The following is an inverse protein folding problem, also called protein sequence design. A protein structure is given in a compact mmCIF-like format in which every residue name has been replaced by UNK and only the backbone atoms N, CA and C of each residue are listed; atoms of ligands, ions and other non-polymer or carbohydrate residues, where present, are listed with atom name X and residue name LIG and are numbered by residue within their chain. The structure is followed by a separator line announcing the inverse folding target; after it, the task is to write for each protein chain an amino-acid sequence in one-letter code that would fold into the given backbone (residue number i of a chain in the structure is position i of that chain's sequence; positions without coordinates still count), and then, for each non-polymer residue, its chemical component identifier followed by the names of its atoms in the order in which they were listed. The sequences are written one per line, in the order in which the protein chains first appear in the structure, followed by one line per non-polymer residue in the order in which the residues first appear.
data_IF_285489463330
#
_entry.id   IF_285489463330
#
_cell.length_a   1.000
_cell.length_b   1.000
_cell.length_c   1.000
_cell.angle_alpha   90.00
_cell.angle_beta   90.00
_cell.angle_gamma   90.00
#
_symmetry.space_group_name_H-M   'P 1'
#
loop_
_entity.id
_entity.type
_entity.pdbx_description
1 polymer ?
#
# COMPACT_ATOMS: atom_id res chain seq x y z
N UNK A 1 10.04 17.23 -15.14
CA UNK A 1 10.95 17.77 -14.10
C UNK A 1 11.10 16.91 -13.02
N UNK A 2 10.05 17.05 -11.74
CA UNK A 2 9.96 16.28 -10.50
C UNK A 2 9.43 15.05 -10.86
N UNK A 3 9.35 14.31 -12.00
CA UNK A 3 8.95 12.63 -12.31
C UNK A 3 10.31 12.21 -12.57
N UNK A 4 9.96 10.57 -12.33
CA UNK A 4 10.95 9.69 -12.56
C UNK A 4 11.46 9.80 -13.77
N UNK A 5 12.79 9.47 -14.01
CA UNK A 5 13.63 9.76 -15.07
C UNK A 5 12.92 8.50 -16.07
N UNK A 6 12.12 8.02 -15.59
CA UNK A 6 11.64 6.54 -16.74
C UNK A 6 9.74 6.46 -17.41
N UNK A 7 9.21 8.29 -16.39
CA UNK A 7 8.18 8.80 -16.89
C UNK A 7 8.75 9.67 -18.19
N UNK A 8 7.67 9.67 -18.99
CA UNK A 8 8.16 10.52 -20.40
C UNK A 8 6.44 11.31 -20.76
N UNK A 9 6.79 13.06 -20.69
CA UNK A 9 5.52 12.99 -21.07
C UNK A 9 4.62 12.88 -22.45
N UNK A 10 3.94 13.36 -23.12
CA UNK A 10 3.52 13.20 -24.41
C UNK A 10 4.02 14.16 -24.97
N UNK A 11 4.73 15.29 -24.34
CA UNK A 11 5.32 16.08 -25.30
C UNK A 11 6.91 15.64 -25.71
N UNK A 12 7.27 14.19 -25.24
CA UNK A 12 8.73 14.06 -24.97
C UNK A 12 9.72 13.99 -24.02
N UNK A 13 9.29 15.11 -23.30
CA UNK A 13 10.05 15.29 -22.10
C UNK A 13 10.37 14.31 -20.85
N UNK A 14 11.02 13.78 -20.42
CA UNK A 14 11.31 12.66 -19.29
C UNK A 14 11.73 13.62 -18.10
N UNK A 15 10.84 13.13 -17.10
CA UNK A 15 11.63 13.01 -15.55
C UNK A 15 13.42 13.20 -15.41
N UNK A 16 13.34 14.02 -14.34
CA UNK A 16 15.15 13.55 -13.93
C UNK A 16 15.08 13.41 -12.68
N UNK A 17 14.72 13.32 -11.90
CA UNK A 17 14.06 12.94 -10.38
C UNK A 17 13.13 13.64 -9.33
N UNK A 18 12.42 12.88 -8.65
CA UNK A 18 11.33 13.18 -7.31
C UNK A 18 11.85 14.11 -6.80
N UNK A 19 12.77 14.97 -6.55
CA UNK A 19 13.22 15.55 -5.36
C UNK A 19 12.01 15.68 -4.20
N UNK A 20 10.80 16.07 -4.69
CA UNK A 20 9.82 15.94 -3.49
C UNK A 20 9.03 15.09 -2.79
N UNK A 21 9.13 13.80 -3.70
CA UNK A 21 9.53 12.55 -3.08
C UNK A 21 10.47 11.66 -2.10
N UNK A 22 12.28 12.26 -2.77
CA UNK A 22 12.98 12.20 -1.66
C UNK A 22 13.36 13.23 -0.36
N UNK A 23 12.86 14.73 -0.37
CA UNK A 23 12.59 15.61 0.21
C UNK A 23 11.90 14.42 1.65
N UNK A 24 10.72 14.35 1.62
CA UNK A 24 9.92 13.72 2.25
C UNK A 24 9.86 12.19 2.76
N UNK A 25 10.46 11.88 1.87
CA UNK A 25 11.16 10.31 2.28
C UNK A 25 12.61 10.32 3.44
N UNK A 26 12.97 11.34 3.23
CA UNK A 26 14.60 11.84 4.07
C UNK A 26 13.97 12.60 5.24
N UNK A 27 12.91 13.34 5.23
CA UNK A 27 12.43 13.94 6.40
C UNK A 27 11.55 13.28 7.51
N UNK A 28 10.62 12.15 6.54
CA UNK A 28 10.44 11.32 7.91
C UNK A 28 11.19 10.09 8.34
N UNK A 29 12.59 9.30 7.57
CA UNK A 29 13.13 8.72 8.04
C UNK A 29 13.80 9.61 9.29
N UNK A 30 14.41 10.39 9.04
CA UNK A 30 15.01 10.97 9.98
C UNK A 30 14.31 11.42 11.38
N UNK A 31 13.19 11.95 10.96
CA UNK A 31 12.26 11.88 12.07
C UNK A 31 11.85 10.77 13.06
N UNK A 32 11.87 9.09 11.80
CA UNK A 32 11.94 8.04 12.35
C UNK A 32 12.96 7.90 13.67
N UNK A 33 14.00 8.11 12.72
CA UNK A 33 15.51 7.92 13.50
C UNK A 33 15.31 8.66 14.73
N UNK A 34 15.20 9.93 15.01
CA UNK A 34 14.95 10.94 16.12
C UNK A 34 14.34 9.91 17.44
N UNK A 35 13.18 9.06 16.54
CA UNK A 35 12.15 8.44 17.72
C UNK A 35 10.65 9.51 17.55
N UNK A 36 9.34 8.71 17.53
CA UNK A 36 8.34 8.91 17.36
C UNK A 36 7.45 8.83 18.70
N UNK A 37 7.59 9.60 19.47
CA UNK A 37 6.59 9.47 20.77
C UNK A 37 5.43 9.93 20.17
N UNK A 38 4.72 9.20 19.41
CA UNK A 38 3.49 9.54 19.22
C UNK A 38 2.20 9.58 19.87
N UNK A 39 2.23 11.04 20.01
CA UNK A 39 0.49 10.79 21.01
C UNK A 39 -0.01 10.40 20.47
N UNK A 40 -1.04 9.11 20.77
CA UNK A 40 -2.60 8.81 20.09
C UNK A 40 -3.32 9.64 19.60
N UNK A 41 -3.69 11.24 20.41
CA UNK A 41 -4.44 12.00 20.40
C UNK A 41 -3.97 12.85 19.21
N UNK A 42 -2.70 12.99 18.55
CA UNK A 42 -2.42 13.63 17.11
C UNK A 42 -2.40 12.42 15.92
N UNK A 43 -2.23 10.98 16.30
CA UNK A 43 -2.63 10.16 15.10
C UNK A 43 -4.03 10.16 15.34
N UNK A 44 -5.01 10.15 16.79
CA UNK A 44 -6.61 10.25 15.98
C UNK A 44 -7.06 11.37 15.69
N UNK A 45 -6.59 12.76 15.98
CA UNK A 45 -6.80 13.63 14.73
C UNK A 45 -6.47 13.50 13.24
N UNK A 46 -5.72 13.39 12.66
CA UNK A 46 -4.83 12.62 11.43
C UNK A 46 -5.86 12.32 10.80
N UNK A 47 -6.11 11.27 11.50
CA UNK A 47 -7.30 9.74 11.16
C UNK A 47 -8.69 10.80 10.92
N UNK A 48 -9.56 10.90 12.18
CA UNK A 48 -10.38 12.14 11.88
C UNK A 48 -10.55 13.50 10.65
N UNK A 49 -9.65 13.98 10.41
CA UNK A 49 -9.42 14.86 9.17
C UNK A 49 -9.29 14.14 7.84
N UNK A 50 -8.60 12.71 7.79
CA UNK A 50 -9.02 12.23 6.57
C UNK A 50 -10.12 11.52 6.24
N UNK A 51 -10.75 11.24 7.43
CA UNK A 51 -12.20 10.48 6.61
C UNK A 51 -13.20 11.78 6.59
N UNK A 52 -12.94 12.86 7.42
CA UNK A 52 -14.02 13.58 6.97
C UNK A 52 -13.80 14.44 5.80
N UNK A 53 -12.49 14.63 5.57
CA UNK A 53 -12.27 15.03 4.19
C UNK A 53 -13.32 14.34 2.84
N UNK A 54 -12.70 12.87 3.18
CA UNK A 54 -13.31 11.55 2.00
C UNK A 54 -14.90 11.59 1.70
N UNK A 55 -15.66 11.84 3.53
CA UNK A 55 -17.02 11.83 3.75
C UNK A 55 -16.96 13.44 2.62
N UNK A 56 -17.20 14.56 3.31
CA UNK A 56 -16.87 15.38 2.02
C UNK A 56 -17.48 15.57 1.04
N UNK A 57 -16.32 14.86 0.12
CA UNK A 57 -16.14 14.76 -1.07
C UNK A 57 -17.20 13.79 -1.41
N UNK A 58 -17.50 13.09 -0.91
CA UNK A 58 -18.79 11.65 -1.40
C UNK A 58 -20.11 12.83 -0.94
N UNK A 59 -20.18 13.45 0.01
CA UNK A 59 -21.51 14.21 0.41
C UNK A 59 -22.03 14.88 -0.94
N UNK A 60 -20.73 16.07 -0.97
CA UNK A 60 -20.87 17.35 -1.99
C UNK A 60 -20.61 16.63 -3.25
N UNK A 61 -19.59 15.62 -3.75
CA UNK A 61 -20.00 15.11 -4.92
C UNK A 61 -21.11 14.23 -5.47
N UNK A 62 -22.16 13.76 -4.41
CA UNK A 62 -23.34 13.15 -4.59
C UNK A 62 -24.37 14.16 -5.29
N UNK A 63 -24.43 15.87 -4.93
CA UNK A 63 -25.16 16.57 -6.14
C UNK A 63 -24.70 17.27 -7.20
N UNK A 64 -23.87 16.47 -7.81
CA UNK A 64 -22.73 16.75 -9.06
C UNK A 64 -22.67 15.82 -9.82
N UNK A 65 -23.05 14.59 -9.60
CA UNK A 65 -23.11 13.00 -10.22
C UNK A 65 -23.90 13.25 -11.48
N UNK A 66 -23.57 13.41 -12.96
CA UNK A 66 -24.18 12.93 -14.22
C UNK A 66 -24.58 11.60 -14.25
N UNK A 67 -25.67 11.19 -14.61
CA UNK A 67 -26.05 10.16 -14.63
C UNK A 67 -25.65 9.49 -16.21
N UNK A 68 -25.48 10.14 -16.97
CA UNK A 68 -24.54 9.83 -18.17
C UNK A 68 -23.73 9.08 -18.09
N UNK A 69 -22.57 9.30 -17.01
CA UNK A 69 -21.44 9.01 -16.73
C UNK A 69 -21.00 7.47 -16.54
N UNK A 70 -22.56 7.20 -15.56
CA UNK A 70 -23.15 5.60 -14.85
C UNK A 70 -23.48 4.95 -16.38
N UNK A 71 -24.16 5.28 -17.45
CA UNK A 71 -24.51 4.71 -18.27
C UNK A 71 -24.37 3.71 -18.74
N UNK A 72 -22.49 3.68 -18.84
CA UNK A 72 -22.01 2.20 -19.46
C UNK A 72 -20.95 1.74 -18.16
N UNK A 73 -21.80 1.73 -17.08
CA UNK A 73 -21.08 1.49 -15.41
C UNK A 73 -19.92 0.35 -15.97
N UNK A 74 -19.90 -1.11 -16.58
CA UNK A 74 -19.00 -1.55 -17.26
C UNK A 74 -18.70 -1.91 -18.57
N UNK A 75 -17.69 -1.16 -19.32
CA UNK A 75 -17.24 -0.90 -20.35
C UNK A 75 -17.36 -2.11 -21.36
N UNK A 76 -17.44 -2.33 -22.37
CA UNK A 76 -17.00 -3.37 -23.25
C UNK A 76 -15.50 -3.94 -23.08
N UNK A 77 -15.34 -4.60 -23.11
CA UNK A 77 -14.16 -5.62 -22.94
C UNK A 77 -13.23 -5.27 -23.98
N UNK A 78 -12.23 -4.06 -23.88
CA UNK A 78 -11.42 -3.55 -24.62
C UNK A 78 -9.60 -3.78 -24.10
N UNK A 79 -8.89 -3.20 -24.92
CA UNK A 79 -7.60 -3.22 -24.59
C UNK A 79 -6.97 -2.10 -24.46
N UNK A 80 -5.89 -1.18 -23.70
CA UNK A 80 -5.58 -0.24 -23.09
C UNK A 80 -4.42 -0.34 -23.13
N UNK A 81 -3.31 0.54 -23.93
CA UNK A 81 -1.88 0.84 -23.64
C UNK A 81 -1.74 1.84 -22.82
N UNK A 82 -0.92 1.65 -21.71
CA UNK A 82 -0.52 2.90 -21.18
C UNK A 82 0.53 3.36 -21.23
N UNK A 83 1.09 4.77 -20.56
CA UNK A 83 2.15 6.02 -21.46
C UNK A 83 3.27 5.17 -21.27
N UNK A 84 3.46 3.91 -20.43
CA UNK A 84 4.49 2.99 -20.60
C UNK A 84 4.90 1.57 -22.04
N UNK A 85 3.59 1.87 -22.67
CA UNK A 85 3.52 1.07 -24.03
C UNK A 85 3.40 -0.44 -23.67
N UNK A 86 2.58 -0.54 -22.31
CA UNK A 86 2.16 -1.62 -21.51
C UNK A 86 0.79 -2.23 -21.71
N UNK A 87 0.45 -2.95 -22.38
CA UNK A 87 -1.03 -3.98 -22.70
C UNK A 87 -1.86 -4.21 -21.52
N UNK A 88 -2.96 -3.48 -21.39
CA UNK A 88 -3.94 -3.69 -20.10
C UNK A 88 -5.16 -4.32 -20.87
N UNK A 89 -5.78 -5.16 -19.89
CA UNK A 89 -7.12 -5.53 -20.17
C UNK A 89 -7.94 -3.97 -20.05
N UNK A 90 -8.66 -3.28 -20.39
CA UNK A 90 -9.93 -2.81 -19.68
C UNK A 90 -11.55 -3.19 -19.95
N UNK A 91 -12.42 -2.72 -19.34
CA UNK A 91 -13.72 -3.28 -19.32
C UNK A 91 -14.11 -4.65 -19.12
N UNK A 92 -15.02 -5.12 -19.08
CA UNK A 92 -15.62 -6.81 -18.63
C UNK A 92 -14.88 -7.15 -17.73
N UNK A 93 -15.18 -8.79 -17.44
CA UNK A 93 -14.52 -9.25 -15.68
C UNK A 93 -12.72 -8.98 -15.80
N UNK A 94 -12.03 -9.39 -16.84
CA UNK A 94 -10.64 -9.06 -17.10
C UNK A 94 -10.27 -7.72 -16.93
N UNK A 95 -10.58 -6.57 -17.15
CA UNK A 95 -10.71 -5.34 -16.73
C UNK A 95 -11.02 -5.25 -15.35
N UNK A 96 -12.30 -5.53 -15.18
CA UNK A 96 -12.35 -5.49 -13.14
C UNK A 96 -11.23 -6.27 -12.27
N UNK A 97 -10.77 -7.27 -12.59
CA UNK A 97 -9.77 -8.11 -12.23
C UNK A 97 -8.51 -7.45 -12.12
N UNK A 98 -8.50 -7.46 -13.07
CA UNK A 98 -6.72 -6.01 -13.43
C UNK A 98 -7.04 -5.02 -12.46
N UNK A 99 -8.00 -4.13 -12.36
CA UNK A 99 -8.14 -2.81 -11.67
C UNK A 99 -8.08 -3.38 -9.99
N UNK A 100 -9.39 -4.15 -9.95
CA UNK A 100 -9.01 -4.59 -8.37
C UNK A 100 -7.20 -5.00 -7.61
N UNK A 101 -6.54 -6.01 -8.86
CA UNK A 101 -5.76 -5.83 -8.31
C UNK A 101 -4.42 -4.80 -8.17
N UNK A 102 -5.08 -3.77 -8.95
CA UNK A 102 -4.25 -2.69 -8.64
C UNK A 102 -4.42 -1.75 -7.71
N UNK A 103 -5.79 -1.35 -7.48
CA UNK A 103 -6.81 -0.94 -6.66
C UNK A 103 -6.57 -1.22 -5.01
N UNK A 104 -6.26 -2.58 -4.82
CA UNK A 104 -5.73 -3.62 -3.89
C UNK A 104 -4.86 -2.65 -2.62
N UNK A 105 -3.89 -2.15 -3.37
CA UNK A 105 -2.87 -1.26 -3.33
C UNK A 105 -3.07 -0.08 -1.90
N UNK A 106 -4.42 0.63 -2.24
CA UNK A 106 -5.21 1.34 -1.00
C UNK A 106 -5.67 0.81 0.27
N UNK A 107 -5.68 -0.77 0.16
CA UNK A 107 -6.14 -1.03 1.22
C UNK A 107 -5.23 -1.54 1.86
N UNK A 108 -3.90 -1.79 1.65
CA UNK A 108 -2.73 -2.03 2.44
C UNK A 108 -2.71 -1.22 3.63
N UNK A 109 -2.49 -1.51 4.81
CA UNK A 109 -2.08 -0.71 6.02
C UNK A 109 -2.73 -1.22 7.15
N UNK A 110 -3.98 -1.68 6.96
CA UNK A 110 -4.82 -2.87 7.85
C UNK A 110 -4.14 -4.07 8.92
N UNK A 111 -2.60 -4.31 8.33
CA UNK A 111 -2.19 -5.17 9.05
C UNK A 111 -1.31 -4.56 9.96
N UNK A 112 -0.75 -3.32 9.59
CA UNK A 112 -0.10 -2.67 10.55
C UNK A 112 -0.92 -2.51 12.00
N UNK A 113 -1.79 -3.16 12.01
CA UNK A 113 -2.75 -2.66 13.43
C UNK A 113 -2.43 -3.95 14.41
N UNK A 114 -1.74 -5.07 13.54
CA UNK A 114 -1.40 -6.39 14.07
C UNK A 114 -0.02 -6.10 14.70
N UNK A 115 0.81 -4.83 14.43
CA UNK A 115 2.02 -4.53 15.10
C UNK A 115 2.36 -4.09 16.85
N UNK A 116 0.58 -3.37 17.01
CA UNK A 116 0.40 -2.78 18.22
C UNK A 116 -0.27 -3.83 19.08
N UNK A 117 -0.01 -4.97 18.88
CA UNK A 117 -0.65 -5.95 19.36
C UNK A 117 -0.22 -6.21 20.73
N UNK A 118 0.97 -5.77 21.14
CA UNK A 118 2.03 -5.86 22.37
C UNK A 118 1.56 -4.22 23.22
N UNK A 119 1.13 -3.36 22.48
CA UNK A 119 0.60 -1.97 23.35
C UNK A 119 -0.95 -2.73 23.50
N UNK A 120 -1.66 -3.46 22.70
CA UNK A 120 -3.54 -3.61 23.24
C UNK A 120 -3.52 -4.06 24.43
N UNK A 121 -4.92 -3.59 25.15
CA UNK A 121 -4.97 -3.57 26.16
C UNK A 121 -5.76 -5.73 26.40
N UNK A 122 -6.42 -5.18 25.35
CA UNK A 122 -7.08 -6.64 25.36
C UNK A 122 -7.15 -7.14 23.08
N UNK A 123 -5.89 -8.04 23.50
CA UNK A 123 -5.78 -8.17 22.10
C UNK A 123 -6.24 -9.06 21.35
N UNK A 124 -7.06 -10.19 22.11
CA UNK A 124 -8.01 -10.78 21.93
C UNK A 124 -9.55 -10.31 20.97
N UNK A 125 -9.78 -9.52 21.47
CA UNK A 125 -10.95 -8.83 21.44
C UNK A 125 -10.62 -7.55 20.26
N UNK A 126 -9.74 -6.51 20.81
CA UNK A 126 -9.41 -5.38 19.85
C UNK A 126 -8.84 -5.23 18.63
N UNK A 127 -8.03 -6.32 18.43
CA UNK A 127 -7.51 -6.29 17.19
C UNK A 127 -8.38 -6.75 16.07
N UNK A 128 -8.85 -7.82 16.43
CA UNK A 128 -9.73 -8.35 15.02
C UNK A 128 -10.97 -7.03 15.08
N UNK A 129 -11.62 -6.57 15.97
CA UNK A 129 -12.22 -5.52 15.47
C UNK A 129 -11.84 -4.31 15.03
N UNK A 130 -10.36 -3.57 15.31
CA UNK A 130 -9.81 -2.78 14.78
C UNK A 130 -9.42 -3.11 13.13
N UNK A 131 -9.18 -4.47 13.44
CA UNK A 131 -8.76 -5.07 11.72
C UNK A 131 -9.80 -4.95 10.63
N UNK A 132 -11.02 -5.68 11.05
CA UNK A 132 -12.10 -6.03 10.47
C UNK A 132 -12.55 -4.65 10.47
N UNK A 133 -12.93 -3.87 11.33
CA UNK A 133 -13.93 -2.70 11.54
C UNK A 133 -13.25 -1.16 11.12
N UNK A 134 -11.90 -1.38 10.72
CA UNK A 134 -11.56 -0.80 9.65
C UNK A 134 -11.79 -1.13 8.15
N UNK A 135 -11.23 -2.03 7.83
CA UNK A 135 -11.10 -2.85 6.58
C UNK A 135 -12.71 -2.37 5.88
N UNK A 136 -14.37 -2.80 6.73
CA UNK A 136 -15.47 -2.54 6.45
C UNK A 136 -15.49 -1.16 6.26
N UNK A 137 -15.31 -0.21 7.02
CA UNK A 137 -15.91 0.91 7.22
C UNK A 137 -14.56 1.74 5.57
N UNK A 138 -13.25 1.08 5.43
CA UNK A 138 -12.42 1.82 4.56
C UNK A 138 -13.55 1.25 3.13
N UNK A 139 -13.63 0.17 2.80
CA UNK A 139 -14.44 -0.48 1.99
C UNK A 139 -15.30 0.21 1.41
N UNK A 140 -16.68 0.65 2.30
CA UNK A 140 -17.64 1.22 2.07
C UNK A 140 -17.38 2.55 1.92
N UNK A 141 -16.57 3.44 2.36
CA UNK A 141 -15.87 4.53 1.83
C UNK A 141 -15.32 4.76 0.46
N UNK A 142 -14.32 3.71 0.12
CA UNK A 142 -13.89 3.51 -0.92
C UNK A 142 -14.62 3.36 -2.48
N UNK A 143 -15.81 2.34 -1.87
CA UNK A 143 -16.79 2.14 -2.98
C UNK A 143 -17.65 3.61 -3.46
N UNK A 144 -18.32 4.15 -2.02
CA UNK A 144 -19.04 5.46 -2.09
C UNK A 144 -18.21 6.76 -3.23
N UNK A 145 -17.04 6.52 -2.45
CA UNK A 145 -16.03 7.50 -3.16
C UNK A 145 -15.43 7.30 -4.92
N UNK A 146 -15.23 6.04 -5.24
CA UNK A 146 -15.03 6.13 -6.48
C UNK A 146 -16.80 5.74 -7.71
N UNK A 147 -17.32 5.54 -6.43
CA UNK A 147 -18.74 5.94 -6.99
C UNK A 147 -19.05 7.48 -7.86
N UNK A 148 -19.06 8.15 -6.67
CA UNK A 148 -19.05 9.49 -6.94
C UNK A 148 -17.78 10.46 -7.88
N UNK A 149 -16.87 9.69 -7.95
CA UNK A 149 -15.82 10.13 -8.90
C UNK A 149 -16.15 10.35 -10.11
N UNK A 150 -16.38 8.93 -10.98
CA UNK A 150 -16.63 8.31 -12.08
C UNK A 150 -17.93 8.87 -12.16
N UNK A 151 -19.15 9.34 -11.68
CA UNK A 151 -20.31 10.42 -11.95
C UNK A 151 -19.62 11.66 -11.71
N UNK A 152 -18.72 11.99 -11.51
CA UNK A 152 -18.61 14.23 -11.56
C UNK A 152 -17.92 13.76 -12.98
N UNK A 153 -17.20 12.73 -13.55
CA UNK A 153 -15.93 12.77 -14.80
C UNK A 153 -16.28 11.74 -15.80
N UNK A 154 -16.32 11.51 -16.90
CA UNK A 154 -16.46 10.48 -17.57
C UNK A 154 -15.26 9.73 -17.70
N UNK A 155 -14.90 8.11 -17.41
CA UNK A 155 -14.09 7.52 -17.28
C UNK A 155 -12.76 7.53 -17.95
N UNK A 156 -13.27 8.13 -19.49
CA UNK A 156 -11.86 8.72 -20.66
C UNK A 156 -11.01 9.88 -19.78
N UNK A 157 -11.71 10.91 -18.70
CA UNK A 157 -11.21 12.12 -18.14
C UNK A 157 -9.77 11.58 -17.34
N UNK A 158 -9.95 10.33 -16.39
CA UNK A 158 -9.39 9.95 -15.75
C UNK A 158 -8.14 8.86 -16.59
N UNK A 159 -8.58 8.57 -18.27
CA UNK A 159 -7.47 7.70 -18.27
C UNK A 159 -6.47 8.38 -19.26
N UNK A 160 -6.98 9.81 -19.83
CA UNK A 160 -6.46 11.12 -20.05
C UNK A 160 -4.96 11.56 -19.43
N UNK A 161 -3.70 10.99 -19.12
CA UNK A 161 -2.58 11.43 -19.34
C UNK A 161 -2.45 12.99 -18.85
N UNK A 162 -3.29 14.28 -19.47
CA UNK A 162 -3.03 15.67 -18.99
C UNK A 162 -3.99 16.34 -18.44
N UNK A 163 -4.98 15.49 -17.92
CA UNK A 163 -6.72 15.31 -17.59
C UNK A 163 -6.26 14.73 -15.95
N UNK A 164 -6.47 13.75 -16.20
CA UNK A 164 -7.31 12.99 -14.79
C UNK A 164 -6.04 12.34 -14.18
N UNK A 165 -4.46 12.64 -14.08
CA UNK A 165 -3.68 12.16 -13.96
C UNK A 165 -3.29 11.41 -12.43
N UNK A 166 -2.31 12.06 -11.81
CA UNK A 166 -1.65 12.27 -10.04
C UNK A 166 -2.83 12.33 -9.36
N UNK A 167 -3.31 13.63 -9.48
CA UNK A 167 -4.36 14.23 -8.85
C UNK A 167 -5.72 14.15 -9.26
N UNK A 168 -6.23 13.08 -9.51
CA UNK A 168 -7.64 12.74 -10.03
C UNK A 168 -8.56 13.22 -9.50
N UNK A 169 -8.78 13.23 -8.04
CA UNK A 169 -10.20 13.88 -7.63
C UNK A 169 -9.76 15.16 -7.20
N UNK A 170 -8.85 16.07 -7.43
CA UNK A 170 -8.61 17.42 -7.45
C UNK A 170 -9.10 17.58 -8.94
N UNK A 171 -8.50 17.42 -9.90
CA UNK A 171 -8.95 17.29 -11.61
C UNK A 171 -10.69 17.27 -11.77
N UNK A 172 -10.93 16.35 -11.22
CA UNK A 172 -12.66 16.06 -11.02
C UNK A 172 -13.19 17.22 -10.38
N UNK A 173 -12.59 17.39 -9.45
CA UNK A 173 -13.52 18.43 -8.24
C UNK A 173 -13.29 20.22 -9.64
N UNK A 174 -12.03 20.45 -10.27
CA UNK A 174 -12.33 21.32 -10.48
C UNK A 174 -13.13 21.16 -11.87
N UNK A 175 -12.76 20.07 -12.67
CA UNK A 175 -13.77 20.05 -13.77
C UNK A 175 -15.52 20.31 -13.42
N UNK A 176 -15.44 19.38 -12.66
CA UNK A 176 -16.88 19.25 -12.27
C UNK A 176 -17.78 19.89 -10.94
N UNK A 177 -16.73 20.35 -10.05
CA UNK A 177 -17.80 21.61 -9.41
C UNK A 177 -16.72 22.96 -9.44
N UNK A 178 -16.64 23.86 -10.99
CA UNK A 178 -15.67 24.99 -10.67
C UNK A 178 -15.78 26.28 -9.03
N UNK A 179 -17.05 26.02 -9.07
CA UNK A 179 -17.54 27.08 -7.91
C UNK A 179 -16.87 26.56 -6.03
N UNK A 180 -16.18 25.20 -6.19
CA UNK A 180 -15.87 24.71 -5.32
C UNK A 180 -14.16 24.46 -4.96
N UNK A 181 -13.55 25.58 -5.72
CA UNK A 181 -12.27 25.58 -5.95
C UNK A 181 -12.01 25.65 -4.55
N UNK A 182 -11.95 26.20 -3.27
CA UNK A 182 -11.45 25.67 -1.91
C UNK A 182 -11.41 24.61 -1.49
N UNK A 183 -12.59 23.87 -2.03
CA UNK A 183 -12.35 22.43 -1.66
C UNK A 183 -11.17 21.50 -2.35
N UNK A 184 -11.43 22.07 -4.03
CA UNK A 184 -9.62 21.37 -4.29
C UNK A 184 -8.60 21.45 -3.67
N UNK A 185 -8.60 22.62 -3.10
CA UNK A 185 -7.38 23.27 -2.73
C UNK A 185 -7.21 22.37 -1.24
N UNK A 186 -8.04 22.56 -0.03
CA UNK A 186 -8.71 21.52 1.01
C UNK A 186 -8.24 20.50 1.43
N UNK A 187 -8.75 20.04 0.07
CA UNK A 187 -8.25 18.07 -0.47
C UNK A 187 -6.82 18.46 -0.60
N UNK A 188 -6.11 18.96 -1.68
CA UNK A 188 -4.85 19.15 -1.83
C UNK A 188 -3.68 18.91 -0.72
N UNK A 189 -4.05 19.93 0.24
CA UNK A 189 -3.45 19.65 1.95
C UNK A 189 -3.88 18.99 2.86
N UNK A 190 -5.05 17.94 2.26
CA UNK A 190 -5.56 17.04 3.46
C UNK A 190 -4.67 15.46 2.88
N UNK A 191 -4.87 15.81 1.27
CA UNK A 191 -3.82 14.24 0.72
C UNK A 191 -2.08 14.35 1.49
N UNK A 192 -1.71 15.28 1.34
CA UNK A 192 -0.47 16.08 1.67
C UNK A 192 0.03 15.02 3.07
N UNK A 193 -1.12 15.55 3.83
CA UNK A 193 -0.88 15.36 5.29
C UNK A 193 -1.35 13.97 5.65
N UNK A 194 -2.18 13.28 4.95
CA UNK A 194 -2.69 12.29 4.84
C UNK A 194 -1.57 10.93 4.25
N UNK A 195 -0.53 11.31 3.21
CA UNK A 195 0.28 10.73 3.13
C UNK A 195 1.46 10.67 3.84
N UNK A 196 2.05 11.99 3.86
CA UNK A 196 2.87 11.81 5.61
C UNK A 196 2.51 10.99 6.22
N UNK A 197 1.47 11.24 7.11
CA UNK A 197 1.37 9.73 7.94
C UNK A 197 0.94 8.18 7.76
N UNK A 198 1.13 7.75 6.18
CA UNK A 198 1.33 6.81 5.92
C UNK A 198 2.51 6.26 5.65
N UNK A 199 3.78 7.23 5.16
CA UNK A 199 4.76 6.78 4.65
C UNK A 199 5.46 6.68 6.52
N UNK A 200 5.14 7.08 7.31
CA UNK A 200 5.75 7.25 8.41
C UNK A 200 5.17 5.71 9.16
N UNK A 201 4.04 5.10 9.08
CA UNK A 201 3.55 3.93 9.09
C UNK A 201 4.31 2.93 8.51
N UNK A 202 4.31 2.80 7.31
CA UNK A 202 4.92 2.29 6.20
C UNK A 202 6.62 2.11 6.88
N UNK A 203 7.29 2.88 6.68
CA UNK A 203 8.98 2.93 7.53
C UNK A 203 9.01 2.75 8.97
N UNK A 204 7.45 2.58 9.69
CA UNK A 204 7.88 1.88 10.98
C UNK A 204 7.85 0.34 11.08
N UNK A 205 6.58 -0.22 10.08
CA UNK A 205 6.23 -1.40 10.12
C UNK A 205 7.83 -1.89 9.58
N UNK A 206 8.44 -1.68 8.52
CA UNK A 206 9.74 -1.71 7.94
C UNK A 206 10.64 -2.05 8.72
N UNK A 207 10.90 -1.05 9.69
CA UNK A 207 12.13 -0.98 10.54
C UNK A 207 11.93 -2.07 11.36
N UNK A 208 10.68 -2.51 12.19
CA UNK A 208 10.23 -3.27 12.98
C UNK A 208 10.37 -4.97 12.36
N UNK A 209 10.09 -5.21 10.94
CA UNK A 209 9.95 -6.29 10.43
C UNK A 209 11.79 -7.05 10.20
N UNK A 210 12.71 -5.75 10.16
CA UNK A 210 14.20 -6.14 9.39
C UNK A 210 14.46 -5.85 10.59
N UNK A 211 14.48 -5.95 11.76
CA UNK A 211 14.75 -5.55 13.27
C UNK A 211 14.99 -6.88 13.83
N UNK A 212 13.34 -7.49 14.10
CA UNK A 212 13.52 -9.34 13.90
C UNK A 212 14.11 -10.03 13.32
N UNK A 213 13.97 -9.69 11.87
CA UNK A 213 14.80 -10.43 10.81
C UNK A 213 16.44 -10.73 11.61
N UNK A 214 16.79 -9.56 11.50
CA UNK A 214 18.50 -9.24 12.15
C UNK A 214 18.80 -9.93 13.46
N UNK A 215 17.95 -10.30 14.01
CA UNK A 215 17.91 -10.70 15.70
C UNK A 215 18.04 -12.48 15.35
N UNK A 216 17.47 -12.96 14.55
CA UNK A 216 17.22 -14.08 14.08
C UNK A 216 18.32 -15.02 13.00
N UNK A 217 19.33 -13.55 12.96
CA UNK A 217 19.92 -13.97 11.77
C UNK A 217 19.79 -14.05 10.53
N UNK A 218 19.02 -13.95 10.20
CA UNK A 218 18.76 -13.66 8.81
C UNK A 218 19.23 -12.04 7.79
N UNK A 219 19.26 -11.19 8.58
CA UNK A 219 20.10 -10.09 7.89
C UNK A 219 21.14 -9.44 8.75
N UNK A 220 21.91 -8.29 8.53
CA UNK A 220 23.34 -8.15 8.83
C UNK A 220 23.05 -7.56 10.18
N UNK A 221 23.69 -7.35 11.49
CA UNK A 221 23.71 -7.16 12.89
C UNK A 221 23.34 -5.34 12.66
N UNK A 222 23.45 -4.55 11.49
CA UNK A 222 23.48 -3.46 11.58
C UNK A 222 21.71 -3.13 11.77
N UNK A 223 21.12 -3.72 11.11
CA UNK A 223 19.60 -3.70 11.80
C UNK A 223 18.98 -3.53 12.55
N UNK A 224 19.86 -4.59 13.78
CA UNK A 224 19.29 -4.31 15.27
C UNK A 224 20.10 -4.08 15.82
N UNK A 225 21.00 -2.76 14.91
CA UNK A 225 22.07 -1.72 16.21
C UNK A 225 21.00 -0.71 16.44
N UNK A 226 21.06 -0.53 17.94
CA UNK A 226 20.33 0.82 18.50
C UNK A 226 20.63 1.46 19.14
N UNK A 227 20.51 3.11 18.49
CA UNK A 227 21.38 4.13 18.78
C UNK A 227 20.77 4.75 20.52
N UNK A 228 22.09 4.81 20.82
CA UNK A 228 22.49 5.20 22.82
C UNK A 228 21.41 5.88 23.41
N UNK A 229 21.16 6.83 22.51
CA UNK A 229 20.25 8.45 23.11
C UNK A 229 18.63 7.72 22.60
N UNK A 230 18.42 7.65 21.21
CA UNK A 230 17.01 7.60 20.93
C UNK A 230 16.27 5.93 21.13
N UNK A 231 17.39 5.00 21.26
CA UNK A 231 16.74 3.87 21.21
C UNK A 231 16.16 3.25 20.32
N UNK A 232 16.32 3.68 18.86
CA UNK A 232 16.07 3.24 17.55
C UNK A 232 17.42 2.86 16.67
N UNK A 233 16.55 1.79 15.82
CA UNK A 233 17.66 1.10 14.81
C UNK A 233 18.37 2.09 13.57
N UNK A 234 19.22 3.05 14.04
CA UNK A 234 19.41 4.02 13.11
C UNK A 234 19.99 3.37 12.23
N UNK A 235 21.31 2.17 11.85
CA UNK A 235 21.89 1.76 11.01
C UNK A 235 21.25 1.86 9.60
N UNK A 236 19.90 0.58 10.14
CA UNK A 236 18.96 -0.36 9.72
C UNK A 236 18.36 0.68 8.13
N UNK A 237 17.43 1.80 9.15
CA UNK A 237 17.17 2.95 8.74
C UNK A 237 18.08 3.56 8.25
N UNK A 238 19.06 3.84 8.11
CA UNK A 238 19.68 5.20 7.44
C UNK A 238 19.68 4.07 6.08
N UNK A 239 19.74 2.81 6.06
CA UNK A 239 19.83 1.99 4.79
C UNK A 239 18.50 1.44 4.06
N UNK A 240 17.50 1.45 4.72
CA UNK A 240 16.48 1.29 4.30
C UNK A 240 15.99 3.34 3.52
N UNK A 241 16.10 4.10 4.29
CA UNK A 241 16.66 5.62 3.56
C UNK A 241 17.09 5.77 2.14
N UNK A 242 17.78 5.27 1.98
CA UNK A 242 18.73 4.79 1.04
C UNK A 242 18.29 4.47 -0.31
N UNK A 243 17.69 3.23 0.16
CA UNK A 243 17.10 2.19 -0.85
C UNK A 243 15.62 2.80 -1.22
N UNK A 244 14.40 3.04 -0.59
CA UNK A 244 13.56 3.79 -0.68
C UNK A 244 13.89 5.19 -0.96
N UNK A 245 14.64 5.82 -0.97
CA UNK A 245 14.56 7.48 -1.63
C UNK A 245 15.41 6.85 -2.93
N UNK A 246 16.17 5.89 -3.22
CA UNK A 246 16.06 6.09 -4.58
C UNK A 246 14.84 5.15 -5.56
N UNK A 247 13.87 4.27 -5.20
CA UNK A 247 13.09 3.75 -5.56
C UNK A 247 11.79 5.24 -5.54
N UNK A 248 11.74 6.17 -4.70
CA UNK A 248 10.70 7.24 -4.67
C UNK A 248 11.24 8.29 -5.87
N UNK A 249 12.86 8.30 -5.84
CA UNK A 249 13.08 9.42 -6.60
C UNK A 249 13.14 9.05 -8.14
N UNK A 250 13.53 7.76 -8.11
CA UNK A 250 13.92 6.96 -9.47
C UNK A 250 12.92 6.43 -10.37
N UNK A 251 11.99 5.86 -9.44
CA UNK A 251 11.03 4.74 -10.40
C UNK A 251 9.70 5.49 -10.08
N UNK A 252 8.80 5.11 -11.41
CA UNK A 252 7.42 5.48 -11.73
C UNK A 252 6.15 5.21 -10.86
N UNK A 253 5.64 5.85 -9.72
CA UNK A 253 4.94 5.48 -8.36
C UNK A 253 3.63 4.71 -8.77
N UNK A 254 3.23 4.39 -10.38
CA UNK A 254 2.40 3.54 -10.59
C UNK A 254 3.44 2.08 -10.62
N UNK A 255 4.41 1.89 -11.25
CA UNK A 255 5.25 0.43 -10.91
C UNK A 255 5.56 0.17 -9.92
N UNK A 256 5.82 1.70 -9.26
CA UNK A 256 6.31 0.85 -7.53
C UNK A 256 4.56 0.16 -7.22
N UNK A 257 3.42 0.79 -7.29
CA UNK A 257 1.93 0.77 -6.69
C UNK A 257 2.01 -1.01 -7.06
N UNK A 258 2.48 -1.19 -8.63
CA UNK A 258 1.90 -2.68 -8.76
C UNK A 258 2.69 -3.38 -8.16
N UNK A 259 4.15 -2.82 -8.08
CA UNK A 259 5.31 -4.15 -7.43
C UNK A 259 4.63 -4.42 -5.74
N UNK A 260 4.06 -3.72 -5.25
CA UNK A 260 3.83 -3.51 -4.09
C UNK A 260 2.38 -4.15 -3.66
N UNK A 261 1.68 -4.20 -4.85
CA UNK A 261 0.23 -4.74 -5.11
C UNK A 261 0.89 -6.44 -5.42
N UNK A 262 1.36 -7.05 -6.01
CA UNK A 262 1.87 -8.46 -6.21
C UNK A 262 2.26 -8.97 -5.33
N UNK A 263 3.43 -8.54 -4.49
CA UNK A 263 3.90 -8.71 -3.39
C UNK A 263 3.51 -9.06 -2.02
N UNK A 264 2.44 -7.89 -1.67
CA UNK A 264 1.69 -8.14 -0.61
C UNK A 264 0.54 -9.15 -0.93
N UNK A 265 -0.44 -9.04 -2.09
CA UNK A 265 -0.92 -9.94 -2.19
C UNK A 265 -0.63 -11.66 -2.60
N UNK A 266 0.62 -11.88 -2.24
CA UNK A 266 1.26 -13.00 -2.44
C UNK A 266 1.73 -13.33 -1.00
N UNK A 267 2.03 -12.36 -0.38
CA UNK A 267 2.33 -12.84 1.16
C UNK A 267 0.94 -13.15 1.93
N UNK A 268 -0.17 -12.55 1.50
CA UNK A 268 -1.60 -12.93 1.81
C UNK A 268 -1.77 -14.01 1.70
N UNK A 269 -1.63 -14.44 0.38
CA UNK A 269 -1.89 -15.70 -0.43
C UNK A 269 -0.82 -17.05 0.60
N UNK A 270 0.32 -16.71 1.17
CA UNK A 270 0.94 -17.77 2.16
C UNK A 270 0.67 -17.31 3.74
N UNK A 271 -0.17 -16.37 3.97
CA UNK A 271 -0.29 -16.33 5.67
C UNK A 271 -1.67 -16.79 5.51
N UNK A 272 -2.68 -17.19 4.23
CA UNK A 272 -4.02 -17.50 3.94
C UNK A 272 -3.24 -19.26 4.67
N UNK A 273 -2.26 -20.02 3.33
CA UNK A 273 -1.82 -21.31 3.59
C UNK A 273 -1.30 -21.64 4.82
N UNK A 274 -0.35 -20.87 5.92
CA UNK A 274 -0.35 -20.49 6.81
C UNK A 274 -1.16 -20.88 8.09
N UNK A 275 -2.18 -20.33 7.75
CA UNK A 275 -3.53 -20.49 8.60
C UNK A 275 -4.19 -22.50 8.52
N UNK A 276 -3.92 -22.68 7.41
CA UNK A 276 -4.40 -24.30 7.10
C UNK A 276 -3.53 -25.21 7.73
N UNK A 277 -1.90 -24.88 7.48
CA UNK A 277 -1.07 -25.48 7.79
C UNK A 277 -0.66 -25.67 9.55
N UNK A 278 -1.21 -24.49 10.16
CA UNK A 278 -1.11 -24.74 11.70
C UNK A 278 -2.27 -24.59 12.34
N UNK A 279 -3.36 -25.22 11.74
CA UNK A 279 -4.47 -25.81 12.07
C UNK A 279 -4.17 -27.52 11.78
N UNK A 280 -3.68 -27.85 11.22
CA UNK A 280 -3.14 -29.21 11.17
C UNK A 280 -2.23 -29.45 11.92
N UNK A 281 -0.89 -28.85 11.91
CA UNK A 281 0.67 -29.16 12.83
C UNK A 281 0.63 -28.61 14.16
N UNK A 282 -0.41 -27.52 14.47
CA UNK A 282 -0.63 -27.03 16.09
C UNK A 282 -1.94 -26.94 16.68
N UNK A 283 -2.79 -27.99 16.53
CA UNK A 283 -4.16 -27.55 16.89
C UNK A 283 -4.00 -27.53 18.31
N UNK A 284 -3.71 -27.67 19.16
CA UNK A 284 -3.57 -27.30 21.03
C UNK A 284 -3.22 -25.84 20.96
N UNK A 285 -2.81 -25.34 20.43
CA UNK A 285 -2.05 -23.88 19.90
C UNK A 285 -3.23 -22.86 20.47
N UNK A 286 -3.13 -22.41 21.61
CA UNK A 286 -3.69 -21.10 22.26
C UNK A 286 -4.25 -19.95 21.03
N UNK A 287 -5.40 -19.81 20.76
CA UNK A 287 -5.51 -18.50 19.81
C UNK A 287 -6.33 -17.70 20.19
N UNK A 288 -5.99 -16.44 19.88
CA UNK A 288 -6.86 -15.85 20.69
C UNK A 288 -7.85 -15.15 19.90
N UNK A 289 -7.86 -15.19 18.45
CA UNK A 289 -8.64 -14.91 17.26
C UNK A 289 -8.80 -16.42 16.44
N UNK A 290 -9.98 -16.86 16.21
CA UNK A 290 -10.06 -17.78 15.57
C UNK A 290 -11.18 -17.73 14.14
N UNK A 291 -10.32 -17.87 13.17
CA UNK A 291 -11.01 -17.25 12.00
C UNK A 291 -12.26 -18.40 11.74
N UNK A 292 -13.36 -17.97 11.01
CA UNK A 292 -14.25 -19.01 10.80
C UNK A 292 -14.25 -19.74 9.35
N UNK A 293 -15.20 -20.83 9.74
CA UNK A 293 -15.29 -21.71 8.67
C UNK A 293 -13.77 -21.98 8.01
N UNK A 294 -12.34 -22.60 8.78
CA UNK A 294 -11.42 -23.30 8.12
C UNK A 294 -11.36 -24.53 8.20
N UNK A 295 -11.44 -24.88 6.43
CA UNK A 295 -10.09 -24.17 5.79
C UNK A 295 -10.61 -23.39 4.64
N UNK A 296 -12.27 -23.45 4.12
CA UNK A 296 -12.88 -22.56 3.42
C UNK A 296 -12.72 -20.96 3.45
N UNK A 297 -12.52 -20.37 4.45
CA UNK A 297 -12.23 -19.17 4.15
C UNK A 297 -10.68 -18.97 3.62
N UNK A 298 -9.69 -19.64 4.39
CA UNK A 298 -8.51 -19.43 3.75
C UNK A 298 -8.48 -19.77 2.78
N UNK A 299 -8.70 -20.93 1.76
CA UNK A 299 -8.87 -21.05 0.48
C UNK A 299 -9.90 -20.04 -0.31
N UNK A 300 -10.57 -19.57 0.27
CA UNK A 300 -11.10 -18.38 -0.81
C UNK A 300 -10.08 -17.42 -0.65
N UNK A 301 -9.28 -16.93 -0.02
CA UNK A 301 -8.25 -15.87 0.31
C UNK A 301 -7.46 -16.47 -0.45
N UNK A 302 -7.20 -17.13 -0.89
CA UNK A 302 -5.69 -18.08 -1.74
C UNK A 302 -6.56 -17.56 -3.36
N UNK A 303 -7.27 -17.94 -3.37
CA UNK A 303 -8.25 -18.02 -4.87
C UNK A 303 -8.46 -16.53 -5.25
N UNK A 304 -8.94 -15.90 -4.39
CA UNK A 304 -8.95 -14.70 -4.74
C UNK A 304 -7.63 -13.38 -4.82
N UNK A 305 -6.84 -13.63 -3.81
CA UNK A 305 -5.62 -13.26 -4.09
C UNK A 305 -4.84 -13.81 -5.90
N UNK A 306 -5.00 -15.16 -6.04
CA UNK A 306 -4.11 -15.60 -6.99
C UNK A 306 -5.26 -14.97 -7.96
N UNK A 307 -6.64 -15.09 -8.33
CA UNK A 307 -7.09 -14.43 -9.51
C UNK A 307 -6.62 -12.95 -9.47
N UNK A 308 -6.21 -12.12 -8.57
CA UNK A 308 -6.05 -10.31 -8.72
C UNK A 308 -4.76 -10.18 -9.26
N UNK A 309 -3.32 -11.60 -8.67
CA UNK A 309 -2.51 -11.28 -9.27
C UNK A 309 -2.60 -11.74 -10.62
N UNK A 310 -3.03 -12.94 -11.34
CA UNK A 310 -3.15 -13.11 -12.49
C UNK A 310 -3.71 -11.74 -13.39
N UNK A 311 -4.64 -11.26 -12.97
CA UNK A 311 -4.85 -9.99 -13.79
C UNK A 311 -4.34 -8.90 -13.85
N UNK A 312 -2.95 -8.81 -12.87
CA UNK A 312 -1.95 -7.68 -13.15
C UNK A 312 -1.33 -7.87 -14.35
N UNK A 313 -1.11 -9.12 -14.84
CA UNK A 313 -0.50 -9.35 -16.47
C UNK A 313 0.95 -9.87 -15.65
N UNK A 314 1.17 -10.35 -17.19
CA UNK A 314 2.98 -10.53 -17.21
C UNK A 314 4.34 -10.43 -16.26
N UNK A 315 4.07 -8.87 -16.55
CA UNK A 315 5.24 -8.39 -16.34
C UNK A 315 5.57 -8.47 -14.51
N UNK A 316 4.13 -8.39 -13.50
CA UNK A 316 4.01 -8.38 -12.75
C UNK A 316 4.60 -9.68 -11.82
N UNK A 317 4.11 -10.52 -12.37
CA UNK A 317 4.99 -11.61 -12.37
C UNK A 317 6.31 -11.83 -12.45
N UNK A 318 7.02 -11.59 -13.51
CA UNK A 318 8.13 -11.08 -13.43
C UNK A 318 9.44 -10.88 -12.56
N UNK A 319 8.23 -9.33 -12.24
CA UNK A 319 8.25 -8.30 -10.91
C UNK A 319 8.86 -9.20 -9.73
N UNK A 320 7.65 -9.89 -9.52
CA UNK A 320 7.37 -11.31 -8.25
C UNK A 320 8.84 -12.52 -8.69
N UNK A 321 9.13 -12.82 -9.60
CA UNK A 321 10.33 -13.84 -9.59
C UNK A 321 11.16 -12.69 -9.64
N UNK A 322 11.56 -11.89 -10.43
CA UNK A 322 13.23 -11.26 -9.80
C UNK A 322 12.98 -11.29 -8.21
N UNK A 323 12.42 -10.40 -7.77
CA UNK A 323 12.09 -10.45 -6.30
C UNK A 323 12.76 -11.37 -5.13
N UNK A 324 12.09 -12.59 -5.66
CA UNK A 324 12.22 -13.97 -5.23
C UNK A 324 13.45 -14.68 -5.52
N UNK A 325 13.68 -14.61 -6.61
CA UNK A 325 15.55 -14.83 -6.75
C UNK A 325 16.37 -14.38 -5.95
N UNK A 326 16.15 -12.94 -5.91
CA UNK A 326 16.83 -12.23 -4.84
C UNK A 326 17.11 -12.51 -3.62
N UNK A 327 16.12 -12.32 -2.98
CA UNK A 327 15.62 -13.32 -2.10
C UNK A 327 16.24 -14.85 -1.56
N UNK A 328 16.04 -15.43 -2.44
CA UNK A 328 16.85 -16.94 -2.59
C UNK A 328 18.42 -16.77 -2.46
N UNK A 329 18.93 -15.63 -3.16
CA UNK A 329 20.31 -15.59 -3.37
C UNK A 329 21.02 -15.07 -2.07
N UNK A 330 19.99 -13.88 -1.82
CA UNK A 330 20.61 -13.47 -0.28
C UNK A 330 20.36 -14.73 1.05
N UNK A 331 19.55 -15.86 0.55
CA UNK A 331 18.95 -16.47 1.79
C UNK A 331 19.96 -17.79 1.66
N UNK A 332 20.73 -17.96 0.46
CA UNK A 332 21.40 -19.23 0.04
C UNK A 332 23.15 -18.89 0.48
N UNK A 333 23.36 -17.41 0.37
CA UNK A 333 24.76 -16.94 0.35
C UNK A 333 24.48 -16.62 1.58
N UNK A 334 24.03 -15.86 2.19
CA UNK A 334 24.50 -15.39 3.54
C UNK A 334 23.24 -15.89 4.74
N UNK A 335 21.86 -15.61 5.11
CA UNK A 335 20.70 -16.23 5.92
C UNK A 335 21.32 -18.01 6.13
N UNK A 336 21.63 -18.67 5.16
CA UNK A 336 21.21 -19.92 5.90
C UNK A 336 22.87 -20.33 6.61
N UNK A 337 23.79 -19.73 6.61
CA UNK A 337 24.98 -19.51 7.48
C UNK A 337 25.05 -18.96 9.03
N UNK A 338 24.29 -17.53 8.93
CA UNK A 338 24.40 -17.16 9.89
C UNK A 338 22.69 -16.81 10.89
N UNK A 339 21.59 -17.93 10.31
CA UNK A 339 20.49 -17.91 11.16
C UNK A 339 20.99 -18.87 12.42
N UNK A 340 20.29 -18.26 13.55
CA UNK A 340 20.10 -18.51 14.76
C UNK A 340 18.96 -19.56 14.98
N UNK A 341 17.77 -19.78 14.22
CA UNK A 341 16.94 -20.76 14.47
C UNK A 341 17.11 -22.39 14.95
N UNK A 342 18.19 -22.81 14.13
CA UNK A 342 18.24 -23.67 15.20
C UNK A 342 19.73 -24.22 15.65
N UNK A 343 20.64 -22.93 16.53
CA UNK A 343 21.26 -22.58 17.05
C UNK A 343 21.49 -21.71 18.23
N UNK A 344 20.90 -21.45 19.25
CA UNK A 344 20.91 -20.67 19.84
C UNK A 344 22.04 -20.21 20.51
N UNK A 345 22.83 -20.54 20.33
CA UNK A 345 24.02 -20.38 21.30
C UNK A 345 25.23 -19.30 20.02
N UNK A 346 24.57 -19.37 18.73
CA UNK A 346 25.37 -18.54 17.93
C UNK A 346 25.63 -16.76 17.99
N UNK A 347 26.31 -16.04 18.77
CA UNK A 347 26.29 -14.89 18.80
C UNK A 347 25.99 -13.97 17.64
#
# INVERSE_FOLDING_TARGET
WCHSPFQTSPDGVSGIVNIPALAIVTAISLLLIRGTRESAFVNNIIVIVKVAIVVLIIALGWGFINEANHANYIPEPQKYVDHQGITYNFGGIMGILGAAGTVFFAFIGFDAVSTAAQETKNPKKDMPFGILGSLIICTILYVLFAHVLTGLVPLDFFRDPTKGGEASVVAAIKEAMPQYGWLSKSVTIAILAGFSSVILVMLLGQSRVFFSMSKDGLLPKAFSDVHPKFKTPYKGNLVILVLVALFAGFVPGDVVGHMTSIGTLFAFMLVCAAVIILRKKEPNMPRQFKTPLVPFIPILGIITCGAMIFGLGWENWARLGGWLALGFIIYFAYSKKHSKLNNPDKK
#
